data_IF_368384629478
#
_entry.id   IF_368384629478
#
_cell.length_a   1.000
_cell.length_b   1.000
_cell.length_c   1.000
_cell.angle_alpha   90.00
_cell.angle_beta   90.00
_cell.angle_gamma   90.00
#
_symmetry.space_group_name_H-M   'P 1'
#
loop_
_entity.id
_entity.type
_entity.pdbx_description
1 polymer ?
#
# COMPACT_ATOMS: atom_id res chain seq x y z
N UNK A 1 -8.32 -13.83 10.14
CA UNK A 1 -6.76 -14.40 9.79
C UNK A 1 -5.97 -13.66 10.61
N UNK A 2 -5.22 -12.41 10.92
CA UNK A 2 -4.61 -11.97 12.11
C UNK A 2 -4.85 -12.61 13.36
N UNK A 3 -5.55 -13.17 14.02
CA UNK A 3 -5.85 -13.32 15.76
C UNK A 3 -5.12 -15.01 15.14
N UNK A 4 -5.19 -15.77 14.27
CA UNK A 4 -4.43 -16.50 14.46
C UNK A 4 -2.76 -17.08 13.75
N UNK A 5 -2.33 -16.15 13.48
CA UNK A 5 -0.95 -15.65 12.47
C UNK A 5 -0.03 -14.35 13.55
N UNK A 6 0.61 -15.31 14.52
CA UNK A 6 1.71 -13.97 15.24
C UNK A 6 2.79 -13.28 14.47
N UNK A 7 2.83 -13.75 12.88
CA UNK A 7 3.50 -13.03 12.45
C UNK A 7 2.60 -12.03 11.48
N UNK A 8 1.22 -11.74 11.84
CA UNK A 8 0.08 -10.42 10.84
C UNK A 8 -0.08 -9.94 12.21
N UNK A 9 0.17 -8.13 11.84
CA UNK A 9 0.16 -7.28 12.86
C UNK A 9 -0.95 -6.28 12.13
N UNK A 10 -2.06 -6.52 12.26
CA UNK A 10 -3.29 -5.87 11.62
C UNK A 10 -3.20 -3.99 12.26
N UNK A 11 -3.46 -3.04 11.64
CA UNK A 11 -3.50 -2.08 11.79
C UNK A 11 -4.77 -1.31 11.20
N UNK A 12 -5.07 -0.75 11.95
CA UNK A 12 -6.50 0.28 11.40
C UNK A 12 -6.57 1.24 11.55
N UNK A 13 -6.27 1.86 10.56
CA UNK A 13 -5.86 3.36 9.85
C UNK A 13 -5.61 3.42 8.40
N UNK A 14 -6.29 4.91 7.60
CA UNK A 14 -5.86 5.20 6.29
C UNK A 14 -4.87 5.35 6.34
N UNK A 15 -4.37 4.56 4.88
CA UNK A 15 -2.89 3.79 4.19
C UNK A 15 -2.76 5.98 3.82
N UNK A 16 -3.65 7.10 3.24
CA UNK A 16 -3.24 7.72 3.27
C UNK A 16 -2.64 8.73 4.07
N UNK A 17 -2.74 8.57 5.20
CA UNK A 17 -1.91 9.33 6.40
C UNK A 17 -0.66 8.39 6.95
N UNK A 18 0.59 7.84 6.37
CA UNK A 18 1.44 7.12 6.85
C UNK A 18 2.18 8.05 8.62
N UNK A 19 1.81 8.80 8.44
CA UNK A 19 2.33 9.75 9.61
C UNK A 19 1.36 8.86 11.01
N UNK A 20 0.53 8.85 10.45
CA UNK A 20 -0.27 8.11 12.02
C UNK A 20 -0.24 6.97 12.57
N UNK A 21 0.65 6.04 12.01
CA UNK A 21 1.27 4.66 12.13
C UNK A 21 2.56 4.81 11.92
N UNK A 22 3.23 5.72 11.70
CA UNK A 22 4.53 5.54 11.44
C UNK A 22 5.20 4.87 13.00
N UNK A 23 5.02 5.07 14.26
CA UNK A 23 5.47 4.30 15.08
C UNK A 23 4.80 3.37 15.23
N UNK A 24 4.60 2.67 14.69
CA UNK A 24 4.20 0.90 14.49
C UNK A 24 4.87 0.31 13.74
N UNK A 25 4.89 0.92 12.05
CA UNK A 25 5.66 0.31 11.43
C UNK A 25 7.42 0.74 10.99
N UNK A 26 8.25 -0.59 11.21
CA UNK A 26 9.51 -0.15 10.90
C UNK A 26 10.11 -0.26 9.37
N UNK A 27 11.04 -0.23 8.84
CA UNK A 27 11.22 -0.16 7.62
C UNK A 27 11.01 -1.97 7.01
N UNK A 28 10.79 -1.71 5.89
CA UNK A 28 10.29 -2.73 5.15
C UNK A 28 11.34 -3.41 3.95
N UNK A 29 11.03 -4.74 3.75
CA UNK A 29 11.43 -4.93 2.61
C UNK A 29 10.97 -4.40 1.33
N UNK A 30 9.47 -4.94 1.26
CA UNK A 30 9.05 -5.25 0.41
C UNK A 30 7.03 -4.49 0.15
N UNK A 31 6.58 -3.49 -0.15
CA UNK A 31 5.02 -3.09 0.01
C UNK A 31 4.41 -3.85 -1.00
N UNK A 32 3.27 -4.44 -0.60
CA UNK A 32 1.92 -4.54 -1.51
C UNK A 32 0.86 -3.96 -1.19
N UNK A 33 0.46 -3.55 -2.21
CA UNK A 33 -0.50 -2.36 -2.52
C UNK A 33 -1.68 -2.58 -3.41
N UNK A 34 -2.91 -3.09 -2.64
CA UNK A 34 -4.31 -3.94 -3.43
C UNK A 34 -5.42 -2.66 -3.14
N UNK A 35 -4.72 -1.49 -2.62
CA UNK A 35 -5.55 -0.54 -2.80
C UNK A 35 -7.06 -0.08 -3.97
N UNK A 36 -7.83 -0.26 -3.68
CA UNK A 36 -9.01 0.14 -5.24
C UNK A 36 -9.44 1.49 -5.05
N UNK A 37 -8.38 2.74 -5.20
CA UNK A 37 -8.51 3.93 -5.12
C UNK A 37 -7.75 4.25 -6.32
N UNK A 38 -8.53 5.37 -7.21
CA UNK A 38 -7.91 6.74 -8.01
C UNK A 38 -6.41 7.11 -7.91
N UNK A 39 -6.48 7.09 -6.49
CA UNK A 39 -5.23 7.88 -6.04
C UNK A 39 -4.06 6.83 -5.53
N UNK A 40 -4.21 5.50 -5.68
CA UNK A 40 -3.55 4.22 -5.38
C UNK A 40 -1.76 4.53 -5.49
N UNK A 41 -1.72 5.00 -6.69
CA UNK A 41 -0.04 5.31 -6.85
C UNK A 41 0.72 6.62 -5.63
N UNK A 42 -0.45 7.51 -5.42
CA UNK A 42 -0.11 8.43 -4.61
C UNK A 42 0.27 7.83 -3.48
N UNK A 43 -0.72 7.01 -2.39
CA UNK A 43 -0.85 6.12 -1.38
C UNK A 43 0.28 5.56 -1.44
N UNK A 44 0.56 4.74 -2.28
CA UNK A 44 2.05 3.82 -2.82
C UNK A 44 3.61 4.40 -2.62
N UNK A 45 3.79 5.82 -3.02
CA UNK A 45 4.68 6.94 -2.80
C UNK A 45 4.79 7.12 -1.74
N UNK A 46 3.91 7.46 -0.74
CA UNK A 46 4.15 8.06 0.45
C UNK A 46 4.54 6.80 1.46
N UNK A 47 3.94 6.12 0.77
CA UNK A 47 3.98 4.56 2.39
C UNK A 47 5.71 4.17 2.06
N UNK A 48 6.09 4.46 0.85
CA UNK A 48 7.54 4.20 0.70
C UNK A 48 8.31 4.77 0.91
N UNK A 49 8.27 6.36 0.95
CA UNK A 49 8.70 7.43 1.48
C UNK A 49 9.24 7.07 2.91
N UNK A 50 8.04 6.55 3.64
CA UNK A 50 8.08 6.32 4.99
C UNK A 50 8.89 5.17 5.66
N UNK A 51 8.45 3.97 4.95
CA UNK A 51 9.37 2.89 5.43
C UNK A 51 9.83 1.66 4.39
N UNK A 52 9.95 2.34 3.17
CA UNK A 52 10.59 1.50 2.03
C UNK A 52 12.21 1.62 2.39
N UNK A 53 12.93 0.62 2.56
CA UNK A 53 13.99 0.47 2.30
C UNK A 53 15.16 0.80 1.32
N UNK A 54 15.84 1.61 0.99
CA UNK A 54 16.62 1.83 -0.02
C UNK A 54 16.82 0.59 -0.76
N UNK A 55 16.47 0.78 -2.12
CA UNK A 55 16.77 -0.63 -3.02
C UNK A 55 15.51 -1.45 -2.84
N UNK A 56 14.42 -1.35 -1.97
CA UNK A 56 13.64 -2.07 -1.70
C UNK A 56 12.45 -2.65 -2.91
N UNK A 57 11.55 -3.59 -2.72
CA UNK A 57 10.48 -3.75 -3.73
C UNK A 57 8.98 -3.60 -3.53
N UNK A 58 8.31 -3.10 -4.50
CA UNK A 58 6.74 -2.48 -4.16
C UNK A 58 6.42 -3.39 -5.56
N UNK A 59 5.13 -3.96 -5.05
CA UNK A 59 4.46 -4.74 -5.98
C UNK A 59 2.76 -4.16 -5.71
N UNK A 60 2.38 -3.90 -6.99
CA UNK A 60 0.77 -3.16 -7.20
C UNK A 60 -0.24 -4.53 -7.61
N UNK A 61 -1.23 -4.33 -7.04
CA UNK A 61 -2.43 -5.25 -8.08
C UNK A 61 -3.10 -3.67 -8.70
N UNK A 62 -3.26 -3.49 -9.35
CA UNK A 62 -4.08 -2.60 -10.44
C UNK A 62 -5.12 -2.89 -11.01
N UNK A 63 -6.53 -2.72 -10.79
CA UNK A 63 -7.27 -2.84 -11.08
C UNK A 63 -7.90 -1.64 -12.03
N UNK A 64 -8.04 -1.87 -13.23
CA UNK A 64 -7.96 -0.59 -14.28
C UNK A 64 -9.39 0.13 -13.82
N UNK A 65 -10.34 -0.78 -13.80
CA UNK A 65 -12.06 0.09 -13.65
C UNK A 65 -12.52 0.71 -12.64
N UNK A 66 -11.61 0.43 -11.14
CA UNK A 66 -11.30 1.48 -10.28
C UNK A 66 -10.80 2.70 -10.52
N UNK A 67 -9.24 2.88 -11.31
CA UNK A 67 -8.84 4.11 -11.73
C UNK A 67 -9.25 4.49 -12.66
N UNK A 68 -9.79 4.10 -13.67
CA UNK A 68 -10.73 5.21 -14.49
C UNK A 68 -11.67 3.80 -14.97
N UNK A 69 -12.74 4.35 -15.08
CA UNK A 69 -14.16 3.35 -15.77
C UNK A 69 -14.57 3.74 -17.23
N UNK A 70 -14.18 4.95 -17.39
CA UNK A 70 -14.37 5.34 -18.87
C UNK A 70 -13.45 5.45 -19.94
N UNK A 71 -12.39 4.44 -19.75
CA UNK A 71 -11.34 4.21 -21.11
C UNK A 71 -11.11 3.14 -20.23
N UNK A 72 -11.04 2.34 -21.65
CA UNK A 72 -10.38 0.45 -21.47
C UNK A 72 -9.23 0.35 -21.40
N UNK A 73 -8.67 -0.44 -20.24
CA UNK A 73 -7.31 -0.90 -20.36
C UNK A 73 -6.59 -1.08 -21.13
N UNK A 74 -5.34 -0.28 -21.66
CA UNK A 74 -4.62 -0.81 -22.14
C UNK A 74 -3.80 -1.78 -21.75
N UNK A 75 -3.31 -3.02 -22.97
CA UNK A 75 -2.41 -3.94 -22.47
C UNK A 75 -1.09 -4.07 -22.30
#
# INVERSE_FOLDING_TARGET
MAKKRTNVIPIIEDARHPTRYRMLVGMVDVIFSDVAQPDQARILALNASFFLKNEGHFVISIKANCIDSTVPAEA
#
